data_IF_694967258701
#
_entry.id   IF_694967258701
#
_cell.length_a   1.000
_cell.length_b   1.000
_cell.length_c   1.000
_cell.angle_alpha   90.00
_cell.angle_beta   90.00
_cell.angle_gamma   90.00
#
_symmetry.space_group_name_H-M   'P 1'
#
loop_
_entity.id
_entity.type
_entity.pdbx_description
1 polymer ?
#
# COMPACT_ATOMS: atom_id res chain seq x y z
N UNK A 1 17.02 -13.14 22.38
CA UNK A 1 16.60 -12.68 23.36
C UNK A 1 15.47 -11.54 22.73
N UNK A 2 14.23 -11.90 22.42
CA UNK A 2 12.84 -10.99 22.46
C UNK A 2 12.96 -10.19 23.31
N UNK A 3 13.02 -8.62 22.97
CA UNK A 3 13.69 -7.79 24.10
C UNK A 3 12.59 -7.31 24.51
N UNK A 4 11.19 -8.07 23.94
CA UNK A 4 10.22 -7.02 24.67
C UNK A 4 9.76 -5.67 24.03
N UNK A 5 10.16 -5.28 22.89
CA UNK A 5 9.95 -4.00 21.91
C UNK A 5 8.47 -4.50 21.12
N UNK A 6 7.32 -3.80 21.26
CA UNK A 6 6.91 -3.56 20.75
C UNK A 6 6.82 -3.14 19.05
N UNK A 7 7.75 -4.09 18.35
CA UNK A 7 7.69 -3.05 16.83
C UNK A 7 6.86 -2.87 16.28
N UNK A 8 5.94 -2.77 16.56
CA UNK A 8 4.10 -2.38 15.85
C UNK A 8 4.21 -1.18 16.12
N UNK A 9 4.44 -0.82 17.77
CA UNK A 9 3.88 0.90 17.88
C UNK A 9 5.28 1.57 17.69
N UNK A 10 6.52 0.89 17.34
CA UNK A 10 7.27 1.54 16.69
C UNK A 10 6.89 1.91 15.23
N UNK A 11 6.11 1.30 14.40
CA UNK A 11 6.04 1.33 12.82
C UNK A 11 4.87 2.17 13.13
N UNK A 12 3.74 2.15 14.08
CA UNK A 12 2.81 2.94 13.98
C UNK A 12 3.11 4.47 14.30
N UNK A 13 4.66 4.49 14.80
CA UNK A 13 5.22 6.01 15.38
C UNK A 13 6.00 6.61 14.33
N UNK A 14 6.21 5.83 13.33
CA UNK A 14 7.01 6.24 12.15
C UNK A 14 6.05 6.31 10.89
N UNK A 15 4.56 6.17 11.17
CA UNK A 15 3.19 6.56 10.05
C UNK A 15 3.02 7.92 10.70
N UNK A 16 3.01 7.61 12.07
CA UNK A 16 2.54 9.38 12.64
C UNK A 16 3.59 10.41 12.52
N UNK A 17 5.00 9.97 12.75
CA UNK A 17 5.70 10.98 12.40
C UNK A 17 5.50 11.69 11.10
N UNK A 18 5.36 10.82 9.98
CA UNK A 18 5.50 11.16 7.86
C UNK A 18 4.21 11.92 7.92
N UNK A 19 2.53 11.48 8.85
CA UNK A 19 1.85 12.40 8.78
C UNK A 19 2.02 13.65 9.48
N UNK A 20 2.64 13.59 10.14
CA UNK A 20 2.85 14.99 11.26
C UNK A 20 3.50 15.90 10.57
N UNK A 21 5.09 15.71 10.06
CA UNK A 21 5.68 16.53 9.49
C UNK A 21 6.21 16.20 8.10
N UNK A 22 5.65 15.50 7.84
CA UNK A 22 6.13 15.01 6.16
C UNK A 22 7.76 13.51 5.68
N UNK A 23 7.61 13.72 4.43
CA UNK A 23 8.60 12.58 4.39
C UNK A 23 9.86 13.12 4.69
N UNK A 24 10.09 14.55 4.09
CA UNK A 24 11.83 15.19 4.15
C UNK A 24 11.79 15.31 5.89
N UNK A 25 11.06 15.55 6.94
CA UNK A 25 11.56 15.57 8.33
C UNK A 25 11.30 14.45 8.95
N UNK A 26 11.25 13.50 8.36
CA UNK A 26 11.30 12.03 8.74
C UNK A 26 12.73 12.03 9.58
N UNK A 27 12.78 10.98 11.14
CA UNK A 27 13.92 10.87 11.60
C UNK A 27 13.84 10.24 13.03
N UNK A 28 14.63 9.17 13.02
CA UNK A 28 14.77 8.12 13.61
C UNK A 28 14.74 8.44 15.43
N UNK A 29 14.94 9.68 15.79
CA UNK A 29 15.08 10.32 16.91
C UNK A 29 13.91 11.08 17.36
N UNK A 30 13.03 11.81 15.99
CA UNK A 30 11.32 11.54 16.30
C UNK A 30 10.60 10.57 16.59
N UNK A 31 10.87 9.47 15.42
CA UNK A 31 10.42 8.68 15.85
C UNK A 31 10.41 7.46 17.37
N UNK A 32 11.57 7.56 17.70
CA UNK A 32 11.56 7.12 19.31
C UNK A 32 11.46 7.60 20.28
N UNK A 33 11.40 9.16 20.50
CA UNK A 33 10.88 10.15 21.12
C UNK A 33 8.78 9.67 21.11
N UNK A 34 8.26 9.48 19.89
CA UNK A 34 7.34 9.05 19.61
C UNK A 34 6.56 7.80 20.20
N UNK A 35 7.56 6.92 20.25
CA UNK A 35 6.82 5.34 20.34
C UNK A 35 7.91 5.22 22.04
N UNK A 36 8.42 6.13 22.54
CA UNK A 36 9.12 5.71 23.82
C UNK A 36 9.73 4.75 24.12
N UNK A 37 10.69 5.09 22.90
CA UNK A 37 11.87 3.94 23.20
C UNK A 37 13.20 5.08 22.93
N UNK A 38 14.68 4.43 23.18
CA UNK A 38 15.70 4.81 22.82
C UNK A 38 15.56 4.93 21.23
N UNK A 39 16.44 5.39 20.45
CA UNK A 39 16.72 5.68 19.33
C UNK A 39 18.01 4.46 18.71
N UNK A 40 18.59 4.20 19.82
CA UNK A 40 19.76 2.68 19.62
C UNK A 40 18.54 1.01 19.33
N UNK A 41 17.15 1.12 19.75
CA UNK A 41 16.37 0.09 19.59
C UNK A 41 15.64 0.16 18.30
N UNK A 42 15.77 1.25 17.66
CA UNK A 42 15.27 1.45 16.28
C UNK A 42 16.66 1.07 15.15
N UNK A 43 17.61 1.08 15.50
CA UNK A 43 19.22 1.18 14.93
C UNK A 43 19.47 -0.17 14.69
N UNK A 44 19.20 -0.83 16.08
CA UNK A 44 19.33 -2.36 16.44
C UNK A 44 18.23 -3.15 15.54
N UNK A 45 17.42 -2.79 15.42
CA UNK A 45 16.20 -3.61 14.48
C UNK A 45 16.16 -3.57 13.00
N UNK A 46 16.20 -1.57 12.62
CA UNK A 46 16.12 -1.67 11.07
C UNK A 46 17.51 -0.79 10.56
N UNK A 47 18.38 -0.63 10.96
CA UNK A 47 19.62 0.03 10.55
C UNK A 47 19.15 1.28 10.41
N UNK A 48 18.74 1.79 9.81
CA UNK A 48 18.35 3.19 9.26
C UNK A 48 16.82 3.36 9.34
N UNK A 49 16.48 5.41 8.86
CA UNK A 49 15.44 5.39 8.77
C UNK A 49 14.94 4.95 7.51
N UNK A 50 15.26 4.75 6.63
CA UNK A 50 14.97 4.27 4.97
C UNK A 50 13.83 2.93 5.38
N UNK A 51 14.97 1.75 6.07
CA UNK A 51 14.25 0.29 6.08
C UNK A 51 13.17 0.65 7.51
N UNK A 52 12.78 1.30 7.80
CA UNK A 52 12.31 1.66 9.17
C UNK A 52 11.03 2.44 8.10
N UNK A 53 11.00 3.01 7.16
CA UNK A 53 9.90 4.04 6.39
C UNK A 53 9.60 2.60 5.89
N UNK A 54 9.57 2.26 5.17
CA UNK A 54 9.65 0.76 4.41
C UNK A 54 8.88 -0.01 4.89
N UNK A 55 9.03 -0.30 5.99
CA UNK A 55 8.91 -1.68 6.42
C UNK A 55 7.26 -0.38 7.51
N UNK A 56 7.66 -0.01 7.98
CA UNK A 56 6.14 1.12 8.43
C UNK A 56 4.88 1.16 7.08
N UNK A 57 5.53 1.49 5.92
CA UNK A 57 4.45 1.70 4.99
C UNK A 57 4.10 -0.02 4.49
N UNK A 58 4.83 -0.67 4.66
CA UNK A 58 4.37 -2.62 4.18
C UNK A 58 3.14 -2.58 4.87
N UNK A 59 3.57 -2.44 6.57
CA UNK A 59 3.13 -3.02 7.43
C UNK A 59 1.76 -2.40 7.55
N UNK A 60 1.72 -1.06 7.45
CA UNK A 60 0.43 -0.69 7.31
C UNK A 60 -0.86 -0.87 6.29
N UNK A 61 0.33 -0.65 4.97
CA UNK A 61 -0.69 -1.39 3.93
C UNK A 61 -1.28 -2.80 4.01
N UNK A 62 -0.63 -3.67 4.35
CA UNK A 62 -0.74 -5.19 5.20
C UNK A 62 -2.36 -5.19 6.08
N UNK A 63 -2.20 -4.18 6.76
CA UNK A 63 -3.60 -4.03 7.75
C UNK A 63 -4.77 -3.49 6.98
N UNK A 64 -4.41 -2.22 6.46
CA UNK A 64 -5.47 -1.39 6.05
C UNK A 64 -6.23 -2.12 4.39
N UNK A 65 -4.99 -2.66 3.62
CA UNK A 65 -5.71 -3.06 2.47
C UNK A 65 -4.87 -4.74 2.28
N UNK A 66 -5.70 -5.26 2.85
CA UNK A 66 -5.50 -6.71 2.44
C UNK A 66 -5.27 -7.29 1.43
N UNK A 67 -4.45 -8.45 1.28
CA UNK A 67 -4.82 -9.45 -0.09
C UNK A 67 -5.51 -9.76 -0.11
N UNK A 68 -6.63 -10.13 -0.89
CA UNK A 68 -7.72 -11.11 -0.49
C UNK A 68 -7.44 -12.27 -1.25
N UNK A 69 -8.58 -13.20 -0.56
CA UNK A 69 -9.06 -14.44 -1.28
C UNK A 69 -10.56 -15.63 -1.13
N UNK A 70 -10.73 -14.60 -1.68
CA UNK A 70 -12.06 -14.69 -1.71
C UNK A 70 -12.81 -15.78 -2.49
N UNK A 71 -11.58 -16.45 -3.29
CA UNK A 71 -11.67 -17.70 -4.01
C UNK A 71 -12.50 -17.43 -5.55
N UNK A 72 -12.59 -16.07 -5.66
CA UNK A 72 -12.50 -15.34 -7.68
C UNK A 72 -12.17 -14.10 -8.07
N UNK A 73 -11.82 -14.13 -9.26
CA UNK A 73 -10.70 -12.92 -9.57
C UNK A 73 -11.85 -11.43 -9.45
N UNK A 74 -13.40 -11.66 -9.82
CA UNK A 74 -13.79 -10.35 -9.25
C UNK A 74 -13.96 -10.14 -7.82
N UNK A 75 -14.10 -11.07 -7.08
CA UNK A 75 -13.94 -11.00 -6.02
C UNK A 75 -13.24 -10.21 -4.97
N UNK A 76 -11.80 -10.81 -5.31
CA UNK A 76 -10.76 -10.49 -5.36
C UNK A 76 -10.29 -9.08 -5.40
N UNK A 77 -10.16 -8.74 -6.67
CA UNK A 77 -10.56 -7.27 -7.44
C UNK A 77 -11.29 -6.07 -6.21
N UNK A 78 -12.50 -6.45 -6.45
CA UNK A 78 -13.79 -5.89 -5.63
C UNK A 78 -13.42 -5.74 -4.43
N UNK A 79 -12.44 -6.72 -3.38
CA UNK A 79 -12.43 -6.23 -2.07
C UNK A 79 -10.98 -5.49 -2.11
N UNK A 80 -10.08 -5.65 -2.82
CA UNK A 80 -9.14 -4.89 -3.18
C UNK A 80 -9.10 -2.90 -3.18
N UNK A 81 -10.43 -2.83 -4.23
CA UNK A 81 -10.93 -1.54 -4.42
C UNK A 81 -11.63 -1.20 -3.48
N UNK A 82 -12.33 -1.89 -2.59
CA UNK A 82 -13.55 -1.62 -1.69
C UNK A 82 -12.33 -0.92 -0.34
N UNK A 83 -11.74 -2.13 0.02
CA UNK A 83 -10.05 -1.71 0.88
C UNK A 83 -9.49 -0.03 0.50
N UNK A 84 -9.52 0.12 -0.71
CA UNK A 84 -8.55 1.54 -0.77
C UNK A 84 -9.33 2.53 -1.11
N UNK A 85 -11.05 2.43 -1.35
CA UNK A 85 -11.65 3.31 -1.38
C UNK A 85 -12.20 3.96 0.01
N UNK A 86 -12.09 2.72 1.66
CA UNK A 86 -12.76 2.93 2.33
C UNK A 86 -11.28 3.53 3.29
N UNK A 87 -9.92 3.14 2.92
CA UNK A 87 -9.25 3.84 3.49
C UNK A 87 -8.50 5.21 2.98
N UNK A 88 -9.27 5.78 1.82
CA UNK A 88 -9.08 7.51 1.30
C UNK A 88 -10.26 8.22 1.99
N UNK A 89 -11.53 7.20 2.26
CA UNK A 89 -12.72 8.21 2.81
C UNK A 89 -12.51 8.69 4.31
N UNK A 90 -11.24 8.00 5.23
CA UNK A 90 -10.80 8.86 6.12
C UNK A 90 -9.77 10.02 6.27
N UNK A 91 -9.89 10.86 6.93
CA UNK A 91 -8.96 11.85 7.03
C UNK A 91 -7.87 11.78 7.04
N UNK A 92 -7.52 10.86 8.19
CA UNK A 92 -6.02 10.03 7.96
C UNK A 92 -5.64 9.09 7.04
N UNK A 93 -6.06 8.32 6.52
CA UNK A 93 -5.50 7.60 5.40
C UNK A 93 -5.87 8.99 3.96
N UNK A 94 -6.35 9.59 3.98
CA UNK A 94 -5.87 10.62 2.66
C UNK A 94 -4.74 11.52 3.06
N UNK A 95 -4.40 11.72 3.64
CA UNK A 95 -2.96 12.99 4.35
C UNK A 95 -2.25 11.76 4.61
N UNK A 96 -2.04 10.59 5.10
CA UNK A 96 -0.91 9.82 4.94
C UNK A 96 -0.85 9.37 3.52
N UNK A 97 -1.62 8.88 2.82
CA UNK A 97 -1.44 8.50 0.85
C UNK A 97 -0.95 9.87 0.19
N UNK A 98 -1.09 11.20 0.50
CA UNK A 98 -0.76 12.76 0.10
C UNK A 98 0.80 12.95 0.22
N UNK A 99 0.93 12.32 1.90
CA UNK A 99 1.98 12.55 2.30
C UNK A 99 2.99 11.64 1.95
N UNK A 100 2.80 10.19 1.53
CA UNK A 100 3.80 9.28 0.64
C UNK A 100 3.93 9.51 -0.76
N UNK A 101 2.95 9.69 -1.22
CA UNK A 101 2.91 10.39 -2.53
C UNK A 101 3.37 11.77 -2.74
N UNK A 102 3.73 12.74 -2.02
CA UNK A 102 4.72 13.86 -2.41
C UNK A 102 5.94 13.34 -2.65
N UNK A 103 6.63 14.07 -3.64
CA UNK A 103 8.33 14.20 -3.80
C UNK A 103 8.79 14.22 -2.60
N UNK A 104 10.19 13.40 -2.29
CA UNK A 104 10.70 14.05 -1.32
C UNK A 104 12.39 14.73 -2.39
N UNK A 105 12.44 15.77 -1.38
CA UNK A 105 13.55 16.34 -1.27
C UNK A 105 14.69 15.87 -0.83
N UNK A 106 14.76 14.37 -0.44
CA UNK A 106 15.70 13.79 0.62
C UNK A 106 16.18 13.06 -0.34
N UNK A 107 17.34 12.43 -0.50
CA UNK A 107 17.53 11.73 -1.81
C UNK A 107 17.62 10.35 -0.94
N UNK A 108 18.20 10.34 0.58
CA UNK A 108 17.84 8.82 0.71
C UNK A 108 16.27 7.95 0.82
N UNK A 109 15.47 8.82 1.17
CA UNK A 109 13.99 8.72 0.96
C UNK A 109 13.32 8.71 -0.28
N UNK A 110 13.52 9.39 -1.03
CA UNK A 110 13.20 9.48 -2.22
C UNK A 110 12.78 8.16 -2.92
N UNK A 111 13.39 7.41 -2.84
CA UNK A 111 13.68 5.99 -3.49
C UNK A 111 12.68 4.67 -2.80
N UNK A 112 12.27 5.50 -1.31
CA UNK A 112 11.23 4.26 -0.44
C UNK A 112 9.91 4.01 -1.34
N UNK A 113 9.42 5.14 -1.51
CA UNK A 113 8.30 4.85 -2.72
C UNK A 113 8.73 4.09 -3.82
N UNK A 114 10.00 4.18 -4.41
CA UNK A 114 9.79 3.20 -5.74
C UNK A 114 9.95 1.77 -4.62
N UNK A 115 10.66 1.31 -3.93
CA UNK A 115 10.70 0.41 -3.56
C UNK A 115 9.10 -0.25 -2.85
N UNK A 116 8.57 0.72 -2.16
CA UNK A 116 7.29 0.60 -1.59
C UNK A 116 6.50 -0.16 -2.53
N UNK A 117 6.68 0.44 -3.93
CA UNK A 117 5.80 0.18 -4.88
C UNK A 117 6.04 -1.37 -5.53
N UNK A 118 7.13 -1.45 -5.53
CA UNK A 118 7.91 -2.75 -6.03
C UNK A 118 7.54 -3.56 -5.65
N UNK A 119 7.45 -3.72 -3.64
CA UNK A 119 7.11 -5.06 -3.33
C UNK A 119 5.95 -4.97 -2.93
N UNK A 120 4.81 -3.84 -2.91
CA UNK A 120 3.33 -3.85 -2.94
C UNK A 120 3.08 -4.73 -3.93
N UNK A 121 3.71 -4.08 -5.25
CA UNK A 121 2.73 -4.76 -6.44
C UNK A 121 2.91 -6.15 -6.49
N UNK A 122 4.15 -6.72 -6.31
CA UNK A 122 4.57 -8.40 -6.45
C UNK A 122 3.96 -9.05 -5.12
N UNK A 123 3.08 -8.19 -3.79
CA UNK A 123 2.46 -8.57 -2.91
C UNK A 123 1.08 -9.05 -4.04
N UNK A 124 0.44 -7.92 -4.66
CA UNK A 124 -1.07 -7.75 -5.02
C UNK A 124 -1.05 -8.57 -6.41
N UNK A 125 0.33 -8.95 -7.05
CA UNK A 125 0.42 -9.96 -8.27
C UNK A 125 -0.48 -11.53 -7.46
N UNK A 126 -0.27 -11.33 -6.37
CA UNK A 126 -0.82 -13.13 -6.06
C UNK A 126 -2.32 -13.47 -6.20
N UNK A 127 -3.35 -12.36 -6.23
CA UNK A 127 -4.22 -12.27 -6.66
C UNK A 127 -4.88 -12.64 -7.97
N UNK A 128 -3.87 -12.35 -9.40
CA UNK A 128 -3.97 -12.51 -10.02
C UNK A 128 -3.26 -14.04 -10.21
N UNK A 129 -2.00 -14.18 -10.00
CA UNK A 129 -1.60 -15.90 -9.89
C UNK A 129 -2.97 -16.63 -9.60
N UNK A 130 -3.60 -16.44 -8.36
CA UNK A 130 -4.22 -17.46 -7.70
C UNK A 130 -5.61 -17.66 -9.11
N UNK A 131 -6.16 -16.49 -9.43
CA UNK A 131 -7.01 -16.74 -10.39
C UNK A 131 -6.51 -17.63 -12.42
N UNK A 132 -4.98 -16.90 -12.25
CA UNK A 132 -4.77 -17.90 -13.54
C UNK A 132 -4.56 -19.80 -12.77
N UNK A 133 -4.49 -19.74 -11.62
CA UNK A 133 -4.17 -21.12 -11.02
C UNK A 133 -5.53 -21.91 -11.21
N UNK A 134 -7.02 -21.04 -11.17
CA UNK A 134 -8.36 -21.24 -11.01
C UNK A 134 -8.70 -21.66 -12.50
N UNK A 135 -7.89 -21.05 -13.55
CA UNK A 135 -8.24 -21.49 -15.09
C UNK A 135 -9.32 -19.84 -15.07
N UNK A 136 -9.01 -18.83 -14.15
CA UNK A 136 -9.95 -17.47 -14.59
C UNK A 136 -8.90 -16.51 -15.70
N UNK A 137 -8.18 -16.76 -15.41
CA UNK A 137 -7.14 -15.89 -16.19
C UNK A 137 -6.74 -16.16 -18.12
N UNK A 138 -7.11 -15.37 -18.50
CA UNK A 138 -6.57 -15.57 -20.28
C UNK A 138 -5.13 -15.83 -20.15
N UNK A 139 -4.52 -17.06 -21.51
CA UNK A 139 -3.40 -17.04 -21.29
C UNK A 139 -2.46 -16.56 -21.70
N UNK A 140 -2.82 -15.82 -22.63
CA UNK A 140 -1.97 -14.02 -22.69
C UNK A 140 -1.98 -12.83 -22.12
N UNK A 141 -2.65 -13.21 -20.54
CA UNK A 141 -2.11 -11.83 -19.92
C UNK A 141 -1.39 -12.16 -18.88
N UNK A 142 0.05 -11.54 -18.80
CA UNK A 142 0.73 -11.21 -17.73
C UNK A 142 0.13 -10.74 -16.08
N UNK A 143 0.45 -11.66 -15.35
CA UNK A 143 -0.28 -11.09 -14.25
C UNK A 143 0.48 -10.06 -13.14
N UNK A 144 1.49 -9.44 -13.47
CA UNK A 144 2.28 -8.52 -12.91
C UNK A 144 1.96 -7.18 -13.56
N UNK A 145 1.56 -7.17 -14.65
CA UNK A 145 1.37 -6.08 -15.79
C UNK A 145 -0.04 -5.83 -15.58
N UNK A 146 -0.94 -7.15 -15.69
CA UNK A 146 -2.37 -6.59 -15.46
C UNK A 146 -2.71 -6.70 -13.93
N UNK A 147 -1.96 -6.70 -12.78
CA UNK A 147 -2.22 -5.87 -11.97
C UNK A 147 -1.68 -4.62 -11.63
N UNK A 148 -0.87 -4.17 -12.49
CA UNK A 148 -0.02 -2.64 -12.42
C UNK A 148 -1.10 -1.75 -13.16
N UNK A 149 -1.42 -2.25 -13.77
CA UNK A 149 -2.85 -1.63 -14.57
C UNK A 149 -4.03 -1.33 -13.59
N UNK A 150 -4.24 -1.87 -13.26
CA UNK A 150 -5.39 -1.97 -12.30
C UNK A 150 -5.26 -1.10 -11.05
N UNK A 151 -3.86 -1.54 -10.25
CA UNK A 151 -3.62 -0.22 -9.50
C UNK A 151 -3.63 0.96 -10.05
N UNK A 152 -3.53 1.49 -11.37
CA UNK A 152 -3.17 2.71 -11.92
C UNK A 152 -4.62 3.69 -12.06
N UNK A 153 -5.44 2.30 -11.76
CA UNK A 153 -6.93 3.15 -12.70
C UNK A 153 -7.35 3.38 -11.16
N UNK A 154 -7.47 2.18 -9.81
CA UNK A 154 -7.53 2.38 -8.79
C UNK A 154 -7.13 3.62 -8.14
N UNK A 155 -6.48 4.04 -8.22
CA UNK A 155 -5.51 5.15 -7.51
C UNK A 155 -5.47 6.13 -8.02
N UNK A 156 -6.22 6.33 -9.45
CA UNK A 156 -6.11 7.85 -10.13
C UNK A 156 -7.29 8.54 -8.98
N UNK A 157 -8.59 7.69 -8.98
CA UNK A 157 -9.59 8.87 -8.59
C UNK A 157 -9.39 8.86 -6.83
N UNK A 158 -8.79 7.75 -6.28
CA UNK A 158 -8.36 8.18 -4.81
C UNK A 158 -7.47 9.27 -4.88
N UNK A 159 -6.23 9.09 -5.51
CA UNK A 159 -5.14 10.14 -5.10
C UNK A 159 -5.53 11.74 -5.86
N UNK A 160 -6.27 11.95 -6.52
CA UNK A 160 -6.69 13.19 -7.35
C UNK A 160 -7.95 13.49 -7.65
N UNK A 161 -8.70 12.97 -6.91
CA UNK A 161 -10.23 13.10 -6.96
C UNK A 161 -10.49 13.88 -5.47
N UNK A 162 -10.72 15.58 -6.04
CA UNK A 162 -11.54 15.84 -4.69
C UNK A 162 -12.83 15.37 -4.00
N UNK A 163 -13.64 14.99 -4.87
CA UNK A 163 -14.40 14.04 -4.64
C UNK A 163 -14.42 12.63 -4.14
N UNK A 164 -15.01 12.01 -3.27
CA UNK A 164 -15.56 10.64 -2.63
C UNK A 164 -15.69 9.60 -4.34
N UNK A 165 -15.26 8.44 -4.34
CA UNK A 165 -14.92 7.80 -6.00
C UNK A 165 -16.49 7.16 -5.78
N UNK A 166 -16.98 7.52 -6.94
CA UNK A 166 -18.87 7.00 -7.34
C UNK A 166 -18.36 5.40 -6.95
N UNK A 167 -19.25 4.65 -6.84
CA UNK A 167 -19.71 3.35 -6.75
C UNK A 167 -19.71 2.98 -8.22
N UNK A 168 -20.87 3.49 -9.16
CA UNK A 168 -20.60 3.38 -10.39
C UNK A 168 -19.26 3.26 -11.50
N UNK A 169 -18.37 4.21 -10.87
CA UNK A 169 -17.26 3.91 -11.52
C UNK A 169 -16.48 2.71 -11.25
N UNK A 170 -16.56 2.36 -10.03
CA UNK A 170 -16.21 1.31 -9.64
C UNK A 170 -16.44 -0.12 -10.36
N UNK A 171 -17.70 -0.18 -10.21
CA UNK A 171 -17.80 -1.60 -10.80
C UNK A 171 -17.94 -0.75 -12.51
N UNK A 172 -17.91 0.36 -12.62
CA UNK A 172 -17.60 -0.08 -14.53
C UNK A 172 -16.32 -0.44 -14.91
N UNK A 173 -15.10 -0.01 -14.13
CA UNK A 173 -13.95 -0.24 -14.21
C UNK A 173 -13.58 -1.80 -14.25
N UNK A 174 -14.02 -2.31 -12.67
CA UNK A 174 -14.00 -3.76 -12.80
C UNK A 174 -14.61 -4.64 -13.95
N UNK A 175 -15.50 -4.12 -14.61
CA UNK A 175 -16.36 -5.02 -15.68
C UNK A 175 -15.56 -4.64 -16.78
N UNK A 176 -14.80 -3.20 -16.98
CA UNK A 176 -13.84 -3.34 -18.34
C UNK A 176 -12.74 -4.37 -18.57
N UNK A 177 -12.19 -4.32 -17.14
CA UNK A 177 -10.75 -4.78 -16.91
C UNK A 177 -10.81 -6.27 -16.72
N UNK A 178 -12.09 -6.94 -16.31
CA UNK A 178 -12.35 -8.10 -16.03
C UNK A 178 -12.30 -8.71 -17.13
N UNK A 179 -13.52 -8.12 -18.66
CA UNK A 179 -13.80 -8.02 -19.45
C UNK A 179 -12.18 -8.59 -20.22
N UNK A 180 -11.70 -7.45 -19.54
CA UNK A 180 -10.29 -7.30 -21.09
C UNK A 180 -8.87 -8.78 -20.34
N UNK A 181 -9.20 -9.58 -19.13
CA UNK A 181 -8.46 -10.05 -18.49
C UNK A 181 -8.80 -11.54 -18.58
N UNK A 182 -10.29 -12.01 -18.14
CA UNK A 182 -10.85 -13.23 -17.69
C UNK A 182 -10.97 -14.00 -19.11
N UNK A 183 -11.02 -15.34 -18.74
CA UNK A 183 -11.61 -16.19 -19.76
C UNK A 183 -13.22 -16.23 -20.33
N UNK A 184 -13.84 -15.92 -18.94
CA UNK A 184 -15.29 -15.95 -19.40
C UNK A 184 -15.68 -14.14 -19.15
N UNK A 185 -16.48 -13.87 -20.18
CA UNK A 185 -17.17 -12.76 -20.16
C UNK A 185 -17.75 -12.26 -18.94
#
# INVERSE_FOLDING_TARGET
MDDGVDKQAILDAALAEVIASGIDAFSLERVARRAGVDTTVITRNWGDRRVLLLDAQLSSSAQRVPIPDTGSLRGDLMALVQSMVALSQTAEGRRSMHRFLAASGDADLSDVRIDYWRVRLDELTTVLRRAEERGELRDDVDPAEAIRMFSGASLFDVVFADAPVRPEYITQMLDIFIRGISTTP
#
